data_IF_024030635049
#
_entry.id   IF_024030635049
#
_cell.length_a   1.000
_cell.length_b   1.000
_cell.length_c   1.000
_cell.angle_alpha   90.00
_cell.angle_beta   90.00
_cell.angle_gamma   90.00
#
_symmetry.space_group_name_H-M   'P 1'
#
loop_
_entity.id
_entity.type
_entity.pdbx_description
1 polymer ?
#
# COMPACT_ATOMS: atom_id res chain seq x y z
N UNK A 1 -5.91 7.77 5.66
CA UNK A 1 -7.10 8.44 5.30
C UNK A 1 -7.03 9.29 4.47
N UNK A 2 -8.32 9.53 3.69
CA UNK A 2 -7.90 10.65 2.72
C UNK A 2 -8.21 12.40 3.36
N UNK A 3 -7.61 13.10 3.64
CA UNK A 3 -7.64 14.14 4.17
C UNK A 3 -9.09 15.16 4.19
N UNK A 4 -9.83 15.59 4.54
CA UNK A 4 -10.85 16.53 3.99
C UNK A 4 -10.79 17.49 3.72
N UNK A 5 -9.52 18.40 3.76
CA UNK A 5 -9.03 19.61 3.07
C UNK A 5 -8.90 19.16 1.61
N UNK A 6 -8.46 17.96 1.22
CA UNK A 6 -8.24 17.40 -0.35
C UNK A 6 -9.34 17.00 -1.13
N UNK A 7 -10.18 16.30 -0.26
CA UNK A 7 -11.41 15.52 -0.81
C UNK A 7 -12.41 16.53 -0.02
N UNK A 8 -13.11 17.19 0.29
CA UNK A 8 -14.12 17.79 1.56
C UNK A 8 -15.33 17.02 0.98
N UNK A 9 -15.97 16.03 -0.10
CA UNK A 9 -17.34 15.59 0.00
C UNK A 9 -17.01 14.10 0.62
N UNK A 10 -18.08 13.78 0.71
CA UNK A 10 -17.92 12.00 1.45
C UNK A 10 -17.88 11.08 0.74
N UNK A 11 -19.15 11.57 -0.48
CA UNK A 11 -19.42 11.11 -1.38
C UNK A 11 -17.98 10.51 -2.16
N UNK A 12 -17.44 11.81 -2.71
CA UNK A 12 -16.18 11.33 -3.50
C UNK A 12 -15.05 10.17 -2.62
N UNK A 13 -14.96 11.22 -1.64
CA UNK A 13 -13.92 10.16 -0.59
C UNK A 13 -13.91 8.69 -0.83
N UNK A 14 -15.78 8.57 -0.66
CA UNK A 14 -16.26 7.20 -0.81
C UNK A 14 -15.59 6.48 -2.03
N UNK A 15 -16.19 7.06 -2.95
CA UNK A 15 -15.68 6.68 -4.63
C UNK A 15 -14.34 6.24 -4.35
N UNK A 16 -13.35 6.82 -4.39
CA UNK A 16 -11.93 6.75 -4.32
C UNK A 16 -11.57 5.90 -3.48
N UNK A 17 -11.88 5.72 -2.20
CA UNK A 17 -11.75 4.69 -1.47
C UNK A 17 -11.85 3.28 -2.14
N UNK A 18 -12.95 2.74 -2.91
CA UNK A 18 -13.80 2.54 -3.86
C UNK A 18 -13.04 1.72 -4.87
N UNK A 19 -12.09 2.65 -5.57
CA UNK A 19 -11.66 2.58 -6.45
C UNK A 19 -10.13 2.16 -5.97
N UNK A 20 -9.74 2.28 -5.29
CA UNK A 20 -8.13 1.73 -4.45
C UNK A 20 -8.72 0.74 -4.63
N UNK A 21 -9.67 0.31 -3.71
CA UNK A 21 -9.64 -1.41 -3.07
C UNK A 21 -10.44 -2.34 -4.64
N UNK A 22 -10.71 -1.52 -5.60
CA UNK A 22 -10.82 -2.66 -6.75
C UNK A 22 -9.56 -2.18 -7.69
N UNK A 23 -8.63 -1.73 -7.26
CA UNK A 23 -7.34 -1.66 -8.05
C UNK A 23 -6.64 -3.08 -7.79
N UNK A 24 -6.58 -3.74 -8.82
CA UNK A 24 -5.62 -4.93 -9.38
C UNK A 24 -4.70 -5.21 -10.09
N UNK A 25 -4.12 -3.61 -10.84
CA UNK A 25 -2.52 -3.49 -11.29
C UNK A 25 -2.62 -2.48 -11.32
N UNK A 26 -0.90 -1.93 -11.55
CA UNK A 26 -0.39 -0.61 -11.14
C UNK A 26 -1.04 0.43 -12.00
N UNK A 27 -1.33 -0.30 -13.51
CA UNK A 27 -1.83 1.21 -14.45
C UNK A 27 -2.91 1.41 -13.91
N UNK A 28 -3.89 0.62 -13.27
CA UNK A 28 -5.30 0.83 -12.27
C UNK A 28 -5.03 2.11 -11.50
N UNK A 29 -4.05 2.39 -10.39
CA UNK A 29 -3.03 2.54 -9.80
C UNK A 29 -3.31 4.06 -10.43
N UNK A 30 -2.38 4.14 -11.25
CA UNK A 30 -1.40 5.52 -12.17
C UNK A 30 -2.52 6.20 -12.78
N UNK A 31 -3.65 5.71 -13.07
CA UNK A 31 -4.82 6.32 -13.41
C UNK A 31 -6.00 6.92 -12.64
N UNK A 32 -5.89 6.28 -11.44
CA UNK A 32 -6.79 6.67 -10.77
C UNK A 32 -5.70 8.32 -9.91
N UNK A 33 -4.34 7.82 -9.66
CA UNK A 33 -3.87 9.30 -9.19
C UNK A 33 -3.80 10.45 -10.05
N UNK A 34 -3.80 9.94 -11.64
CA UNK A 34 -3.96 11.16 -12.94
C UNK A 34 -5.12 11.79 -12.56
N UNK A 35 -6.00 11.02 -12.50
CA UNK A 35 -7.59 11.39 -11.76
C UNK A 35 -8.30 11.91 -10.65
N UNK A 36 -7.24 12.01 -9.39
CA UNK A 36 -7.35 12.78 -8.25
C UNK A 36 -6.67 13.99 -8.66
N UNK A 37 -5.26 14.22 -9.48
CA UNK A 37 -4.47 15.29 -9.68
C UNK A 37 -5.66 16.07 -10.42
N UNK A 38 -5.82 15.63 -11.24
CA UNK A 38 -7.28 16.28 -12.72
C UNK A 38 -8.34 17.04 -11.49
N UNK A 39 -8.70 16.14 -10.64
CA UNK A 39 -9.71 16.71 -10.23
C UNK A 39 -9.85 17.26 -8.78
N UNK A 40 -8.70 17.14 -7.89
CA UNK A 40 -8.55 17.82 -6.56
C UNK A 40 -7.25 18.67 -6.49
N UNK A 41 -6.22 18.67 -7.72
CA UNK A 41 -5.05 19.15 -7.55
C UNK A 41 -4.01 18.29 -6.54
N UNK A 42 -2.26 18.91 -6.80
CA UNK A 42 -1.42 17.91 -6.11
C UNK A 42 -1.89 17.06 -5.32
N UNK A 43 -1.38 16.05 -5.16
CA UNK A 43 -1.54 14.47 -3.85
C UNK A 43 -1.18 15.72 -2.95
N UNK A 44 -1.64 15.28 -1.61
CA UNK A 44 -0.83 15.47 -0.34
C UNK A 44 -0.40 14.07 -0.05
N UNK A 45 0.90 14.30 0.81
CA UNK A 45 1.55 12.97 1.08
C UNK A 45 0.81 12.04 1.92
N UNK A 46 -0.40 12.45 2.55
CA UNK A 46 -2.01 11.14 2.91
C UNK A 46 -2.17 10.31 1.93
N UNK A 47 -1.85 11.11 1.14
CA UNK A 47 -2.79 9.95 -0.56
C UNK A 47 -1.94 9.45 -0.91
N UNK A 48 -0.32 10.00 -1.52
CA UNK A 48 0.74 9.32 -1.44
C UNK A 48 1.24 7.90 -0.79
N UNK A 49 0.78 8.26 0.22
CA UNK A 49 1.13 7.02 1.32
C UNK A 49 -0.27 5.58 0.76
N UNK A 50 -1.36 6.18 0.76
CA UNK A 50 -2.21 5.40 0.18
C UNK A 50 -2.11 4.80 -0.81
N UNK A 51 -1.53 5.18 -1.93
CA UNK A 51 -1.52 4.90 -3.58
C UNK A 51 -0.44 4.02 -3.16
N UNK A 52 0.50 4.24 -2.19
CA UNK A 52 1.70 3.29 -1.84
C UNK A 52 1.42 1.82 -1.67
N UNK A 53 0.61 1.56 -0.36
CA UNK A 53 0.01 0.88 0.30
C UNK A 53 -0.81 0.20 -0.98
N UNK A 54 -1.67 0.39 -1.94
CA UNK A 54 -2.39 -0.12 -2.63
C UNK A 54 -1.10 -0.48 -3.55
N UNK A 55 -0.20 -0.17 -3.99
CA UNK A 55 0.91 -0.58 -4.80
C UNK A 55 1.54 -1.78 -3.52
N UNK A 56 1.82 -1.90 -2.78
CA UNK A 56 2.20 -2.85 -2.06
C UNK A 56 0.87 -4.37 -2.01
N UNK A 57 -0.10 -4.49 -2.09
CA UNK A 57 -1.22 -5.22 -2.04
C UNK A 57 -0.81 -5.29 -3.23
N UNK A 58 -0.99 -5.01 -4.61
CA UNK A 58 -1.05 -5.35 -5.50
C UNK A 58 0.51 -6.88 -5.89
N UNK A 59 1.15 -6.05 -5.61
CA UNK A 59 2.96 -6.90 -5.38
C UNK A 59 2.72 -7.95 -4.57
N UNK A 60 1.55 -7.81 -3.64
CA UNK A 60 1.89 -9.15 -2.66
C UNK A 60 1.01 -9.84 -3.24
N UNK A 61 -0.17 -9.44 -4.12
CA UNK A 61 -1.30 -10.82 -4.56
C UNK A 61 -0.21 -11.42 -5.66
N UNK A 62 0.33 -10.35 -6.38
CA UNK A 62 1.07 -11.24 -7.20
C UNK A 62 1.89 -12.37 -7.31
N UNK A 63 2.80 -12.44 -6.02
CA UNK A 63 3.57 -13.15 -5.03
C UNK A 63 2.95 -13.93 -4.48
N UNK A 64 1.50 -14.18 -4.55
CA UNK A 64 0.92 -15.23 -3.67
C UNK A 64 0.73 -14.95 -2.08
N UNK A 65 1.36 -13.37 -1.49
CA UNK A 65 1.20 -13.11 -0.62
C UNK A 65 -0.37 -12.61 -0.28
N UNK A 66 -1.16 -13.43 0.68
CA UNK A 66 -2.39 -12.57 1.01
C UNK A 66 -2.83 -11.91 2.36
N UNK A 67 -1.94 -11.83 3.32
CA UNK A 67 -1.86 -10.97 4.40
C UNK A 67 -0.57 -10.23 4.25
N UNK A 68 -0.54 -9.08 4.77
CA UNK A 68 1.00 -8.30 5.50
C UNK A 68 0.73 -7.70 6.94
N UNK A 69 1.34 -7.73 7.51
CA UNK A 69 1.39 -7.43 9.12
C UNK A 69 2.37 -7.20 9.34
N UNK A 70 2.85 -5.96 10.22
CA UNK A 70 3.62 -5.11 10.77
C UNK A 70 3.50 -5.56 12.31
N UNK A 71 4.16 -5.96 12.92
CA UNK A 71 4.30 -5.85 14.83
C UNK A 71 5.34 -5.38 15.10
N UNK A 72 5.57 -4.34 15.31
CA UNK A 72 7.06 -3.72 15.62
C UNK A 72 7.99 -3.58 14.35
N UNK A 73 8.84 -4.07 14.35
CA UNK A 73 9.63 -4.16 13.71
C UNK A 73 9.59 -5.67 12.79
N UNK A 74 9.01 -6.48 13.07
CA UNK A 74 8.90 -7.60 12.47
C UNK A 74 7.30 -7.40 11.45
N UNK A 75 7.76 -7.86 10.03
CA UNK A 75 7.82 -8.11 8.57
C UNK A 75 6.86 -9.47 8.50
N UNK A 76 5.50 -9.45 8.94
CA UNK A 76 4.78 -11.17 8.52
C UNK A 76 4.02 -11.34 7.67
N UNK A 77 4.39 -11.67 6.50
CA UNK A 77 3.69 -12.30 5.30
C UNK A 77 3.23 -13.30 5.03
N UNK A 78 2.23 -13.27 5.26
CA UNK A 78 1.46 -15.09 5.32
C UNK A 78 1.35 -15.03 3.51
N UNK A 79 1.69 -16.10 3.17
CA UNK A 79 1.13 -16.92 1.35
C UNK A 79 1.18 -18.48 1.78
N UNK A 80 0.30 -18.91 1.49
CA UNK A 80 -0.03 -20.47 1.27
C UNK A 80 -0.78 -20.89 2.51
N UNK A 81 -1.03 -20.33 3.75
CA UNK A 81 -1.80 -20.05 4.65
C UNK A 81 -0.76 -20.32 6.06
N UNK A 82 0.81 -19.56 5.34
CA UNK A 82 1.54 -19.82 6.38
C UNK A 82 2.69 -18.60 6.50
N UNK A 83 3.40 -18.45 7.29
CA UNK A 83 4.11 -17.17 7.30
C UNK A 83 5.21 -17.79 6.83
N UNK A 84 5.93 -16.30 6.10
CA UNK A 84 7.33 -16.09 5.35
C UNK A 84 8.13 -15.92 6.29
N UNK A 85 8.95 -16.98 6.79
CA UNK A 85 10.30 -16.58 7.29
C UNK A 85 11.78 -16.88 6.38
N UNK A 86 12.98 -15.96 7.21
CA UNK A 86 14.12 -16.19 6.42
C UNK A 86 15.07 -17.04 7.81
N UNK A 87 15.92 -17.96 7.41
CA UNK A 87 16.30 -18.58 8.32
C UNK A 87 16.01 -18.79 9.55
N UNK A 88 14.44 -18.82 9.27
CA UNK A 88 13.41 -19.44 10.46
C UNK A 88 12.96 -18.30 11.93
N UNK A 89 13.04 -17.07 10.96
CA UNK A 89 12.95 -15.88 11.66
C UNK A 89 12.01 -14.69 10.47
N UNK A 90 11.21 -13.88 11.20
CA UNK A 90 10.49 -12.87 10.83
C UNK A 90 11.87 -11.81 10.02
N UNK A 91 11.22 -11.34 8.78
CA UNK A 91 12.11 -10.26 8.30
C UNK A 91 12.06 -8.75 9.27
N UNK A 92 12.32 -8.31 9.35
CA UNK A 92 12.80 -6.88 10.52
C UNK A 92 12.85 -5.91 9.45
N UNK A 93 11.92 -5.03 9.70
CA UNK A 93 12.32 -3.42 9.53
C UNK A 93 13.13 -2.78 9.90
N UNK A 94 13.66 -1.58 9.21
CA UNK A 94 15.07 -0.90 9.90
C UNK A 94 14.83 0.25 9.97
N UNK A 95 13.73 0.81 9.37
CA UNK A 95 13.32 2.26 9.78
C UNK A 95 12.54 2.70 10.46
N UNK A 96 11.76 3.19 10.81
CA UNK A 96 10.93 4.04 11.78
C UNK A 96 10.21 4.94 10.92
N UNK A 97 10.40 5.65 9.90
CA UNK A 97 9.33 6.56 9.24
C UNK A 97 8.66 5.94 8.24
N UNK A 98 7.36 6.08 8.08
CA UNK A 98 6.12 5.09 7.47
C UNK A 98 6.65 5.19 5.86
N UNK A 99 7.07 6.15 5.62
CA UNK A 99 7.39 5.85 3.86
C UNK A 99 8.67 4.95 3.89
N UNK A 100 9.52 5.26 4.15
CA UNK A 100 10.85 4.48 4.38
C UNK A 100 10.39 3.17 4.77
N UNK A 101 9.79 2.81 6.16
CA UNK A 101 9.47 1.35 5.99
C UNK A 101 8.23 0.55 5.09
N UNK A 102 7.34 1.28 4.21
CA UNK A 102 6.83 1.15 3.32
C UNK A 102 7.85 0.60 1.69
N UNK A 103 8.86 1.43 1.50
CA UNK A 103 9.90 1.01 0.64
C UNK A 103 11.15 -0.28 1.21
N UNK A 104 10.91 -0.38 2.38
CA UNK A 104 11.46 -1.82 3.24
C UNK A 104 10.33 -2.74 2.41
N UNK A 105 9.17 -2.84 2.77
CA UNK A 105 8.58 -3.67 2.36
C UNK A 105 8.26 -3.90 1.24
N UNK A 106 8.15 -3.21 0.21
CA UNK A 106 8.56 -3.14 -1.35
C UNK A 106 9.73 -3.66 -1.71
N UNK A 107 10.83 -3.39 -1.07
CA UNK A 107 12.02 -4.34 -1.76
C UNK A 107 12.17 -5.74 -1.36
N UNK A 108 11.42 -6.21 -0.27
CA UNK A 108 11.34 -7.62 0.71
C UNK A 108 10.31 -8.11 -0.36
N UNK A 109 9.19 -7.64 -0.97
CA UNK A 109 8.30 -8.40 -2.05
C UNK A 109 8.65 -8.51 -2.93
N UNK A 110 9.71 -7.46 -3.80
CA UNK A 110 10.12 -7.66 -4.70
C UNK A 110 11.36 -9.08 -5.10
N UNK A 111 11.64 -9.41 -3.60
CA UNK A 111 12.76 -10.25 -4.09
C UNK A 111 12.31 -11.44 -3.59
N UNK A 112 10.93 -11.66 -3.37
CA UNK A 112 10.35 -13.10 -3.36
C UNK A 112 10.46 -13.83 -4.62
#
# INVERSE_FOLDING_TARGET
FIPLAYISEAQQRIEIYRKLAQATDKASLDRLQEEMRDRFGPLPPAMELLLVVGELKILASERGVTVIEVKEDKLMLTRNNDYLTVGGKFPRLTKKEARARLKEIKRLLLAL
#
